data_IF_154161010777
#
_entry.id   IF_154161010777
#
_cell.length_a   1.000
_cell.length_b   1.000
_cell.length_c   1.000
_cell.angle_alpha   90.00
_cell.angle_beta   90.00
_cell.angle_gamma   90.00
#
_symmetry.space_group_name_H-M   'P 1'
#
loop_
_entity.id
_entity.type
_entity.pdbx_description
1 polymer ?
#
# COMPACT_ATOMS: atom_id res chain seq x y z
N UNK A 1 -2.92 16.47 14.70
CA UNK A 1 -3.83 15.51 14.87
C UNK A 1 -3.54 14.50 14.71
N UNK A 2 -2.92 13.51 15.70
CA UNK A 2 -2.07 12.31 15.55
C UNK A 2 -2.01 11.68 14.63
N UNK A 3 -0.51 11.18 13.64
CA UNK A 3 -1.51 10.30 12.55
C UNK A 3 -1.95 9.11 12.87
N UNK A 4 -1.54 8.68 13.64
CA UNK A 4 -1.61 7.29 14.47
C UNK A 4 -2.27 7.43 16.10
N UNK A 5 -3.36 6.73 15.87
CA UNK A 5 -4.11 5.99 17.21
C UNK A 5 -3.22 5.35 18.13
N UNK A 6 -3.18 5.49 19.59
CA UNK A 6 -3.04 4.22 20.02
C UNK A 6 -3.17 2.88 19.89
N UNK A 7 -2.08 2.15 19.99
CA UNK A 7 -1.54 0.89 19.02
C UNK A 7 -1.67 0.63 17.38
N UNK A 8 -1.71 1.85 16.82
CA UNK A 8 -1.54 1.90 15.27
C UNK A 8 0.11 2.14 14.79
N UNK A 9 0.18 1.50 14.03
CA UNK A 9 1.91 1.58 13.46
C UNK A 9 1.74 1.84 11.64
N UNK A 10 2.71 2.87 11.51
CA UNK A 10 3.13 2.88 9.85
C UNK A 10 3.83 1.66 9.67
N UNK A 11 3.50 1.52 8.43
CA UNK A 11 4.12 0.62 6.69
C UNK A 11 4.27 0.74 5.78
N UNK A 12 5.72 0.27 4.76
CA UNK A 12 5.76 0.66 4.07
C UNK A 12 4.81 -0.62 3.19
N UNK A 13 4.94 -0.74 2.25
CA UNK A 13 3.72 -1.74 1.43
C UNK A 13 5.15 -1.55 -0.07
N UNK A 14 6.01 -2.43 -0.57
CA UNK A 14 6.67 -2.00 -1.40
C UNK A 14 5.90 -3.39 -2.67
N UNK A 15 5.35 -2.84 -4.17
CA UNK A 15 5.17 -3.92 -4.92
C UNK A 15 6.25 -3.69 -5.68
N UNK A 16 6.28 -5.13 -6.84
CA UNK A 16 6.85 -5.10 -7.61
C UNK A 16 6.09 -6.12 -8.59
N UNK A 17 6.30 -5.33 -10.17
CA UNK A 17 5.59 -6.15 -10.84
C UNK A 17 6.46 -7.51 -11.88
N UNK A 18 5.69 -9.04 -11.77
CA UNK A 18 5.50 -10.00 -11.77
C UNK A 18 5.52 -10.43 -13.74
N UNK A 19 4.77 -9.64 -14.00
CA UNK A 19 3.91 -10.13 -15.56
C UNK A 19 4.21 -7.84 -16.27
N UNK A 20 4.35 -9.08 -17.67
CA UNK A 20 4.39 -7.49 -18.66
C UNK A 20 3.41 -6.43 -18.37
N UNK A 21 4.04 -5.19 -19.04
CA UNK A 21 3.68 -4.18 -18.50
C UNK A 21 1.94 -4.14 -18.90
N UNK A 22 1.78 -4.22 -19.77
CA UNK A 22 0.32 -4.78 -20.68
C UNK A 22 -0.46 -5.40 -19.82
N UNK A 23 -0.29 -6.33 -19.57
CA UNK A 23 -1.05 -7.16 -18.34
C UNK A 23 -1.75 -6.64 -16.79
N UNK A 24 -0.46 -5.53 -16.58
CA UNK A 24 -0.75 -4.79 -15.31
C UNK A 24 -1.49 -3.51 -15.59
N UNK A 25 -1.33 -2.90 -16.60
CA UNK A 25 -2.22 -2.12 -17.35
C UNK A 25 -3.40 -2.29 -17.76
N UNK A 26 -3.86 -3.35 -17.92
CA UNK A 26 -4.83 -3.91 -18.18
C UNK A 26 -5.81 -4.10 -16.69
N UNK A 27 -5.07 -3.77 -15.33
CA UNK A 27 -5.48 -4.07 -14.06
C UNK A 27 -5.98 -3.02 -12.89
N UNK A 28 -4.98 -1.85 -13.90
CA UNK A 28 -4.86 -0.65 -13.38
C UNK A 28 -6.29 0.47 -12.99
N UNK A 29 -7.72 -0.26 -13.59
CA UNK A 29 -9.03 0.21 -13.04
C UNK A 29 -9.29 -0.41 -11.57
N UNK A 30 -9.52 -1.78 -11.88
CA UNK A 30 -9.46 -2.58 -10.62
C UNK A 30 -8.69 -2.15 -9.22
N UNK A 31 -7.35 -2.38 -9.35
CA UNK A 31 -6.28 -1.61 -8.76
C UNK A 31 -6.48 -0.19 -7.99
N UNK A 32 -7.14 0.81 -9.17
CA UNK A 32 -7.65 2.33 -8.66
C UNK A 32 -8.76 2.02 -6.74
N UNK A 33 -9.70 1.05 -7.64
CA UNK A 33 -10.59 1.29 -7.14
C UNK A 33 -10.55 0.75 -5.47
N UNK A 34 -9.61 -0.64 -5.54
CA UNK A 34 -8.93 -0.93 -4.13
C UNK A 34 -8.71 0.44 -3.53
N UNK A 35 -7.79 0.92 -4.20
CA UNK A 35 -6.56 1.81 -3.55
C UNK A 35 -7.50 2.92 -3.08
N UNK A 36 -8.92 3.13 -3.70
CA UNK A 36 -9.93 4.02 -2.99
C UNK A 36 -10.60 3.72 -1.95
N UNK A 37 -11.07 2.43 -1.76
CA UNK A 37 -11.47 1.64 -0.99
C UNK A 37 -10.70 1.46 0.66
N UNK A 38 -9.31 1.61 0.39
CA UNK A 38 -8.88 1.75 1.44
C UNK A 38 -8.14 2.93 1.73
N UNK A 39 -8.40 4.17 1.33
CA UNK A 39 -8.01 5.44 1.43
C UNK A 39 -9.72 6.26 2.00
N UNK A 40 -10.48 5.25 1.59
CA UNK A 40 -12.15 6.04 2.63
C UNK A 40 -12.25 4.78 3.88
N UNK A 41 -11.46 3.75 4.05
CA UNK A 41 -11.83 3.18 5.39
C UNK A 41 -9.98 3.38 6.15
N UNK A 42 -9.28 4.52 5.88
CA UNK A 42 -8.69 5.18 6.81
C UNK A 42 -6.96 4.38 6.62
N UNK A 43 -7.26 3.35 5.95
CA UNK A 43 -5.88 2.21 5.99
C UNK A 43 -4.69 2.59 5.25
N UNK A 44 -4.82 3.20 4.16
CA UNK A 44 -3.95 3.96 3.12
C UNK A 44 -3.58 5.73 3.09
N UNK A 45 -2.48 6.01 3.42
CA UNK A 45 -2.01 7.53 3.52
C UNK A 45 -1.17 8.04 2.46
N UNK A 46 -0.39 7.44 1.59
CA UNK A 46 0.01 7.71 0.21
C UNK A 46 0.19 6.35 -0.20
N UNK A 47 0.10 6.33 -1.66
CA UNK A 47 0.87 5.65 -2.64
C UNK A 47 1.24 5.52 -4.18
N UNK A 48 1.95 5.33 -4.82
CA UNK A 48 2.17 5.65 -6.26
C UNK A 48 2.89 4.82 -6.88
N UNK A 49 3.26 4.89 -8.74
CA UNK A 49 4.37 4.20 -9.24
C UNK A 49 5.94 4.74 -9.03
N UNK A 50 6.71 3.48 -8.75
CA UNK A 50 8.02 3.66 -8.83
C UNK A 50 8.83 4.57 -10.05
N UNK A 51 9.24 5.20 -9.82
CA UNK A 51 10.36 5.26 -10.88
C UNK A 51 11.94 4.73 -11.24
N UNK A 52 11.67 4.01 -11.49
CA UNK A 52 11.97 3.74 -13.01
C UNK A 52 9.95 2.94 -12.56
N UNK A 53 9.07 2.85 -13.51
CA UNK A 53 7.77 1.97 -13.18
C UNK A 53 7.98 0.71 -13.31
N UNK A 54 8.73 -0.16 -12.11
CA UNK A 54 8.94 -1.61 -11.78
C UNK A 54 7.78 -2.01 -10.84
N UNK A 55 7.20 -1.03 -10.66
CA UNK A 55 5.99 -1.25 -9.33
C UNK A 55 5.32 0.16 -8.66
N UNK A 56 5.37 0.05 -7.63
CA UNK A 56 4.95 1.02 -6.65
C UNK A 56 5.58 1.08 -5.32
N UNK A 57 4.83 1.98 -4.65
CA UNK A 57 5.10 1.99 -2.93
C UNK A 57 3.66 2.85 -2.09
N UNK A 58 3.07 1.91 -1.56
CA UNK A 58 2.15 2.14 -0.71
C UNK A 58 2.59 1.92 1.14
N UNK A 59 1.85 3.75 1.23
CA UNK A 59 2.11 3.91 2.12
C UNK A 59 0.67 3.73 3.83
N UNK A 60 1.43 2.56 4.78
CA UNK A 60 -0.60 2.18 5.33
C UNK A 60 -0.64 2.41 6.66
N UNK A 61 -1.84 2.53 7.07
CA UNK A 61 -1.67 2.39 9.25
C UNK A 61 -2.64 0.88 9.13
N UNK A 62 -1.85 0.44 10.34
CA UNK A 62 -2.97 -0.57 11.01
C UNK A 62 -2.30 -1.31 12.50
N UNK A 63 -2.91 -1.98 12.94
CA UNK A 63 -2.32 -2.62 13.76
C UNK A 63 -1.72 -3.49 14.15
N UNK A 64 -0.93 -4.55 12.98
CA UNK A 64 -0.32 -5.36 13.29
C UNK A 64 -0.20 -5.95 10.99
N UNK A 65 0.83 -6.46 10.93
CA UNK A 65 1.71 -6.58 9.91
C UNK A 65 0.49 -7.76 9.00
N UNK A 66 -0.02 -8.79 9.86
CA UNK A 66 -1.00 -9.11 9.01
C UNK A 66 -1.85 -9.06 8.65
N UNK A 67 -2.67 -7.85 9.45
CA UNK A 67 -3.81 -7.15 8.86
C UNK A 67 -3.49 -6.45 7.65
N UNK A 68 -2.36 -5.88 7.79
CA UNK A 68 -1.70 -4.86 6.48
C UNK A 68 -1.46 -6.19 5.40
N UNK A 69 -0.73 -7.16 5.52
CA UNK A 69 -0.88 -8.26 4.62
C UNK A 69 -2.09 -8.86 3.97
N UNK A 70 -2.88 -9.05 4.50
CA UNK A 70 -4.31 -9.25 4.56
C UNK A 70 -5.34 -8.39 3.34
N UNK A 71 -4.86 -6.80 3.49
CA UNK A 71 -5.27 -5.98 2.74
C UNK A 71 -4.77 -6.41 1.17
N UNK A 72 -3.68 -6.20 0.83
CA UNK A 72 -2.71 -6.61 -0.32
C UNK A 72 -3.15 -7.84 -0.92
N UNK A 73 -3.57 -8.63 0.00
CA UNK A 73 -4.08 -10.07 -0.96
C UNK A 73 -5.75 -9.81 -1.34
N UNK A 74 -6.18 -8.77 -1.15
CA UNK A 74 -7.09 -8.88 -1.82
C UNK A 74 -6.89 -7.28 -3.15
N UNK A 75 -5.68 -7.30 -3.07
CA UNK A 75 -5.63 -6.23 -4.28
C UNK A 75 -5.18 -6.96 -5.85
N UNK A 76 -6.15 -6.46 -6.76
CA UNK A 76 -6.61 -7.53 -8.06
C UNK A 76 -4.91 -7.28 -8.55
N UNK A 77 -3.93 -6.64 -8.32
CA UNK A 77 -2.44 -6.76 -8.82
C UNK A 77 -2.03 -7.78 -8.09
N UNK A 78 -2.15 -8.48 -6.85
CA UNK A 78 -1.83 -9.29 -6.59
C UNK A 78 -2.94 -11.22 -6.58
N UNK A 79 -4.30 -10.92 -6.44
CA UNK A 79 -4.79 -12.01 -7.00
C UNK A 79 -4.90 -12.42 -8.48
N UNK A 80 -4.30 -11.65 -9.34
CA UNK A 80 -3.69 -12.16 -10.84
C UNK A 80 -2.68 -12.42 -11.02
N UNK A 81 -1.88 -12.23 -9.86
CA UNK A 81 -0.45 -12.60 -9.87
C UNK A 81 0.46 -11.86 -10.61
N UNK A 82 0.42 -10.96 -10.71
CA UNK A 82 0.81 -9.73 -11.76
C UNK A 82 1.53 -8.90 -10.81
N UNK A 83 1.70 -8.72 -9.32
CA UNK A 83 2.32 -8.40 -8.47
C UNK A 83 2.75 -8.88 -7.22
N UNK A 84 3.66 -8.47 -6.58
CA UNK A 84 3.80 -9.54 -5.50
C UNK A 84 3.96 -7.97 -4.95
N UNK A 85 3.94 -8.17 -3.25
CA UNK A 85 4.21 -7.44 -2.24
C UNK A 85 5.84 -7.55 -1.34
N UNK A 86 6.29 -6.42 -0.73
CA UNK A 86 6.77 -6.69 0.47
C UNK A 86 6.28 -5.95 1.64
N UNK A 87 5.76 -6.24 2.58
CA UNK A 87 5.30 -5.18 3.78
C UNK A 87 6.51 -4.57 4.82
N UNK A 88 6.79 -4.24 5.18
CA UNK A 88 7.54 -3.64 6.09
C UNK A 88 6.80 -2.67 7.26
N UNK A 89 6.80 -3.04 8.59
CA UNK A 89 6.16 -2.30 9.94
C UNK A 89 7.19 -1.46 10.61
N UNK A 90 7.29 -0.48 10.31
CA UNK A 90 7.72 0.60 11.55
C UNK A 90 7.21 1.89 11.97
N UNK A 91 8.08 2.41 13.43
CA UNK A 91 7.51 2.75 14.28
C UNK A 91 7.65 4.67 14.02
N UNK A 92 7.44 5.51 13.09
CA UNK A 92 8.25 6.40 12.98
C UNK A 92 9.00 7.31 14.24
N UNK A 93 9.77 7.71 14.53
CA UNK A 93 10.50 8.20 15.89
C UNK A 93 10.69 9.78 15.60
N UNK A 94 10.40 10.16 14.24
CA UNK A 94 10.65 11.63 13.65
C UNK A 94 9.34 11.83 12.73
N UNK A 95 8.12 12.84 12.91
CA UNK A 95 7.33 13.32 11.35
C UNK A 95 7.56 14.38 11.20
N UNK A 96 7.44 14.88 10.20
CA UNK A 96 7.00 16.64 9.68
C UNK A 96 6.49 16.91 10.17
N UNK A 97 5.90 18.28 10.30
CA UNK A 97 5.04 18.99 11.11
C UNK A 97 3.44 18.64 10.69
N UNK A 98 3.66 18.46 9.07
CA UNK A 98 2.33 18.32 8.14
C UNK A 98 2.00 16.90 8.44
N UNK A 99 2.47 16.05 9.10
CA UNK A 99 1.94 14.84 9.31
C UNK A 99 1.79 14.32 10.92
N UNK A 100 1.32 15.54 11.90
CA UNK A 100 1.19 15.77 12.84
C UNK A 100 -0.40 16.04 13.59
#
# INVERSE_FOLDING_TARGET
MALLSEGQHLFVAELSYLAPMEEVDALIGPHRAFLKDQYAAGHFLASGAKVPRDGGVIIAIGTDIEEIEALFRLDPFYTSGVAQYRVIEFNPTMVADGLR
#
